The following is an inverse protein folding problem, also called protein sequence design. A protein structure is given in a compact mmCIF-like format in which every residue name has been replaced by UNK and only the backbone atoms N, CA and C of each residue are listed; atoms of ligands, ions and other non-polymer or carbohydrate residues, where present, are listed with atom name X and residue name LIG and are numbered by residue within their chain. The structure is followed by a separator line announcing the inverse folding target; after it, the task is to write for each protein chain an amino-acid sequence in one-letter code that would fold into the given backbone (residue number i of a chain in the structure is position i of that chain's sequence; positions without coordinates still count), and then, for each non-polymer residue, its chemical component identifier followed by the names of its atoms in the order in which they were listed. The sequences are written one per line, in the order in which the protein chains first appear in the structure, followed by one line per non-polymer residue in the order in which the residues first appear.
data_IF_781205705275
#
_entry.id   IF_781205705275
#
_cell.length_a   1.000
_cell.length_b   1.000
_cell.length_c   1.000
_cell.angle_alpha   90.00
_cell.angle_beta   90.00
_cell.angle_gamma   90.00
#
_symmetry.space_group_name_H-M   'P 1'
#
loop_
_entity.id
_entity.type
_entity.pdbx_description
1 polymer ?
#
# COMPACT_ATOMS: atom_id res chain seq x y z
N UNK A 1 -23.10 42.85 -21.90
CA UNK A 1 -22.65 42.38 -22.79
C UNK A 1 -21.12 42.46 -22.31
N UNK A 2 -20.75 40.98 -21.71
CA UNK A 2 -19.25 40.60 -21.10
C UNK A 2 -19.59 38.85 -21.48
N UNK A 3 -19.51 38.14 -22.72
CA UNK A 3 -19.94 36.88 -22.49
C UNK A 3 -18.45 35.99 -21.46
N UNK A 4 -19.15 35.15 -21.10
CA UNK A 4 -18.62 33.99 -20.11
C UNK A 4 -18.31 32.91 -21.61
N UNK A 5 -17.04 33.09 -22.13
CA UNK A 5 -16.51 32.17 -22.90
C UNK A 5 -16.07 30.75 -21.99
N UNK A 6 -17.63 29.81 -21.98
CA UNK A 6 -17.00 28.46 -21.81
C UNK A 6 -16.24 27.75 -23.01
N UNK A 7 -15.22 28.04 -22.90
CA UNK A 7 -14.49 27.14 -24.19
C UNK A 7 -14.11 26.11 -22.98
N UNK A 8 -14.44 24.86 -23.63
CA UNK A 8 -14.56 23.62 -23.70
C UNK A 8 -13.30 22.95 -23.44
N UNK A 9 -12.24 22.79 -22.52
CA UNK A 9 -10.82 22.21 -22.53
C UNK A 9 -11.26 20.77 -23.35
N UNK A 10 -11.12 20.74 -24.50
CA UNK A 10 -11.02 19.32 -25.25
C UNK A 10 -9.73 18.48 -24.78
N UNK A 11 -9.35 17.71 -24.25
CA UNK A 11 -8.31 17.32 -24.02
C UNK A 11 -7.19 16.99 -25.38
N UNK A 12 -6.63 18.03 -25.57
CA UNK A 12 -5.46 17.64 -26.75
C UNK A 12 -5.00 16.71 -27.69
N UNK A 13 -5.03 16.31 -28.66
CA UNK A 13 -4.91 15.12 -29.10
C UNK A 13 -3.34 14.15 -28.46
N UNK A 14 -2.87 14.81 -28.16
CA UNK A 14 -2.12 14.90 -27.55
C UNK A 14 -1.76 13.99 -25.73
N UNK A 15 -2.94 14.43 -25.83
CA UNK A 15 -3.38 13.64 -23.99
C UNK A 15 -3.82 13.01 -24.00
N UNK A 16 -4.55 12.22 -25.25
CA UNK A 16 -5.55 11.22 -25.58
C UNK A 16 -4.20 9.98 -25.87
N UNK A 17 -3.00 10.54 -27.01
CA UNK A 17 -1.95 10.14 -27.45
C UNK A 17 -1.14 9.18 -25.90
N UNK A 18 -0.89 10.45 -25.37
CA UNK A 18 -0.08 9.69 -24.25
C UNK A 18 -0.75 8.89 -23.17
N UNK A 19 -2.07 8.80 -23.04
CA UNK A 19 -2.70 8.04 -22.52
C UNK A 19 -3.30 6.86 -22.79
N UNK A 20 -2.75 6.67 -24.20
CA UNK A 20 -3.46 5.34 -24.86
C UNK A 20 -1.82 4.51 -24.53
N UNK A 21 -1.18 5.36 -25.10
CA UNK A 21 0.43 4.81 -24.63
C UNK A 21 0.51 4.16 -23.35
N UNK A 22 -0.02 5.16 -22.51
CA UNK A 22 0.54 4.68 -20.93
C UNK A 22 -0.50 3.59 -20.58
N UNK A 23 -1.88 3.46 -21.10
CA UNK A 23 -2.76 2.33 -20.94
C UNK A 23 -2.47 1.13 -21.49
N UNK A 24 -1.66 1.17 -22.79
CA UNK A 24 -1.20 0.13 -22.80
C UNK A 24 0.11 -0.66 -22.33
N UNK A 25 0.81 0.54 -21.83
CA UNK A 25 2.31 -0.48 -21.09
C UNK A 25 1.45 -0.53 -19.97
N UNK A 26 0.57 -0.45 -19.15
CA UNK A 26 0.22 -0.93 -17.78
C UNK A 26 -0.48 -2.20 -18.25
N UNK A 27 -1.43 -2.13 -19.40
CA UNK A 27 -1.80 -3.41 -20.13
C UNK A 27 -1.06 -4.48 -20.33
N UNK A 28 0.06 -4.14 -20.76
CA UNK A 28 1.03 -5.18 -21.00
C UNK A 28 1.88 -5.76 -19.84
N UNK A 29 1.95 -5.01 -18.61
CA UNK A 29 2.57 -5.19 -17.58
C UNK A 29 1.32 -6.11 -16.58
N UNK A 30 -0.08 -5.81 -16.72
CA UNK A 30 -0.75 -6.55 -15.93
C UNK A 30 -0.67 -7.60 -16.58
N UNK A 31 -0.70 -7.97 -17.96
CA UNK A 31 -0.74 -9.40 -18.95
C UNK A 31 0.05 -10.03 -18.51
N UNK A 32 1.94 -9.71 -18.29
CA UNK A 32 2.73 -10.33 -18.09
C UNK A 32 2.56 -10.64 -16.69
N UNK A 33 2.18 -10.29 -15.21
CA UNK A 33 1.86 -11.03 -14.01
C UNK A 33 0.74 -11.90 -14.38
N UNK A 34 -0.35 -11.58 -15.48
CA UNK A 34 -1.21 -12.83 -15.31
C UNK A 34 -1.14 -13.91 -15.72
N UNK A 35 -0.24 -13.89 -16.70
CA UNK A 35 0.30 -15.01 -17.79
C UNK A 35 1.55 -15.38 -16.91
N UNK A 36 1.85 -15.01 -15.90
CA UNK A 36 2.97 -15.70 -14.95
C UNK A 36 4.19 -15.37 -15.60
N UNK A 37 4.18 -15.21 -16.84
CA UNK A 37 6.07 -14.59 -17.40
C UNK A 37 6.79 -13.72 -16.39
N UNK A 38 6.20 -12.37 -15.59
CA UNK A 38 6.59 -12.03 -14.18
C UNK A 38 6.42 -12.69 -12.92
N UNK A 39 7.24 -13.24 -12.41
CA UNK A 39 7.36 -13.73 -10.94
C UNK A 39 6.59 -13.12 -10.18
N UNK A 40 5.53 -14.20 -9.25
CA UNK A 40 4.75 -13.48 -8.07
C UNK A 40 5.80 -13.81 -6.89
N UNK A 41 6.10 -13.45 -5.91
CA UNK A 41 6.59 -13.77 -4.49
C UNK A 41 5.49 -13.99 -3.85
N UNK A 42 5.80 -15.42 -3.17
CA UNK A 42 4.74 -15.58 -1.78
C UNK A 42 5.15 -15.79 -0.67
N UNK A 43 4.61 -15.22 0.26
CA UNK A 43 5.10 -15.61 1.51
C UNK A 43 4.45 -16.83 2.14
N UNK A 44 5.62 -16.80 3.22
CA UNK A 44 4.63 -17.81 4.43
C UNK A 44 3.61 -17.52 5.23
N UNK A 45 2.97 -16.68 5.07
CA UNK A 45 2.15 -15.69 5.65
C UNK A 45 0.56 -14.94 4.70
N UNK A 46 -0.45 -15.34 5.34
CA UNK A 46 -1.75 -14.37 4.73
C UNK A 46 -1.43 -13.14 4.03
N UNK A 47 -1.28 -12.41 3.32
CA UNK A 47 -1.53 -11.24 2.33
C UNK A 47 -2.83 -10.42 2.43
N UNK A 48 -2.99 -9.50 3.20
CA UNK A 48 -4.08 -8.62 2.71
C UNK A 48 -3.78 -7.40 2.36
N UNK A 49 -4.52 -6.72 1.70
CA UNK A 49 -3.62 -5.87 0.74
C UNK A 49 -5.29 -4.48 0.60
N UNK A 50 -4.83 -3.31 0.61
CA UNK A 50 -5.77 -2.68 1.27
C UNK A 50 -5.29 -1.58 -0.37
N UNK A 51 -6.23 -0.92 -0.98
CA UNK A 51 -5.88 -0.24 -2.29
C UNK A 51 -7.37 0.12 -2.27
N UNK A 52 -7.00 1.71 -3.29
CA UNK A 52 -8.61 2.68 -3.85
C UNK A 52 -7.47 2.83 -5.30
N UNK A 53 -8.95 3.38 -5.84
CA UNK A 53 -8.64 3.78 -7.24
C UNK A 53 -8.45 5.66 -7.32
N UNK A 54 -9.18 5.74 -7.01
CA UNK A 54 -9.42 7.11 -6.66
C UNK A 54 -8.10 7.71 -6.07
N UNK A 55 -7.41 9.22 -6.39
CA UNK A 55 -6.61 9.75 -6.35
C UNK A 55 -7.23 10.74 -5.19
N UNK A 56 -6.85 10.62 -4.48
CA UNK A 56 -7.59 11.42 -3.36
C UNK A 56 -7.30 10.55 -1.56
N UNK A 57 -7.75 11.33 -0.82
CA UNK A 57 -8.38 10.93 0.90
C UNK A 57 -8.68 9.66 0.98
N UNK A 58 -9.22 9.00 0.52
CA UNK A 58 -10.15 7.80 0.31
C UNK A 58 -10.20 6.86 1.70
N UNK A 59 -9.67 7.25 3.20
CA UNK A 59 -9.77 6.34 4.08
C UNK A 59 -9.27 5.00 4.23
N UNK A 60 -7.72 4.81 3.48
CA UNK A 60 -7.30 3.71 3.21
C UNK A 60 -6.65 3.75 4.47
N UNK A 61 -5.42 4.23 4.78
CA UNK A 61 -4.59 4.09 6.42
C UNK A 61 -5.66 3.98 7.41
N UNK A 62 -7.06 4.65 7.60
CA UNK A 62 -7.82 4.39 8.43
C UNK A 62 -8.83 3.09 8.52
N UNK A 63 -9.02 2.66 7.52
CA UNK A 63 -9.00 1.43 6.64
C UNK A 63 -8.08 -0.06 6.95
N UNK A 64 -7.36 -0.18 6.63
CA UNK A 64 -6.07 -0.58 7.11
C UNK A 64 -5.96 -0.94 8.56
N UNK A 65 -5.96 0.27 9.39
CA UNK A 65 -5.67 -0.30 10.61
C UNK A 65 -6.60 -0.76 11.36
N UNK A 66 -8.17 -0.56 11.19
CA UNK A 66 -9.64 -1.33 11.61
C UNK A 66 -9.06 -2.56 11.53
N UNK A 67 -8.50 -2.88 9.66
CA UNK A 67 -8.79 -4.29 9.62
C UNK A 67 -7.41 -4.98 10.43
N UNK A 68 -6.02 -4.31 10.42
CA UNK A 68 -5.35 -4.82 11.23
C UNK A 68 -5.67 -5.10 13.02
N UNK A 69 -6.32 -4.33 13.51
CA UNK A 69 -6.80 -4.56 14.68
C UNK A 69 -8.21 -5.39 14.66
N UNK A 70 -8.69 -5.17 14.21
CA UNK A 70 -9.76 -6.53 14.13
C UNK A 70 -9.38 -7.99 14.06
N UNK A 71 -7.77 -8.21 13.13
CA UNK A 71 -7.67 -9.28 13.19
C UNK A 71 -6.88 -9.75 14.40
N UNK A 72 -6.06 -9.08 14.93
CA UNK A 72 -5.35 -8.73 16.13
C UNK A 72 -5.82 -9.16 17.15
N UNK A 73 -7.43 -8.73 17.39
CA UNK A 73 -8.33 -9.06 18.41
C UNK A 73 -9.30 -9.91 18.34
N UNK A 74 -9.09 -10.71 17.51
CA UNK A 74 -9.46 -12.38 16.90
C UNK A 74 -8.18 -13.43 16.94
N UNK A 75 -7.09 -12.81 17.47
CA UNK A 75 -6.05 -13.57 18.20
C UNK A 75 -5.12 -14.23 17.26
N UNK A 76 -4.89 -13.14 16.02
CA UNK A 76 -3.75 -13.25 14.85
C UNK A 76 -2.80 -12.28 15.45
N UNK A 77 -1.42 -13.39 14.74
CA UNK A 77 -0.37 -12.17 14.48
C UNK A 77 -0.20 -11.79 12.98
N UNK A 78 -0.44 -10.28 13.74
CA UNK A 78 -0.39 -9.24 12.18
C UNK A 78 0.45 -8.38 12.70
N UNK A 79 0.66 -7.75 11.32
CA UNK A 79 1.84 -6.91 10.71
C UNK A 79 1.74 -5.74 9.77
N UNK A 80 1.83 -4.84 9.66
CA UNK A 80 1.38 -3.93 8.97
C UNK A 80 2.71 -3.45 8.10
N UNK A 81 2.86 -3.24 6.85
CA UNK A 81 3.37 -2.80 5.44
C UNK A 81 2.95 -1.50 4.70
N UNK A 82 3.81 -0.75 5.38
CA UNK A 82 3.42 0.69 4.85
C UNK A 82 4.77 1.38 3.85
N UNK A 83 4.05 2.33 3.24
CA UNK A 83 5.19 2.55 1.68
C UNK A 83 6.07 3.35 2.23
N UNK A 84 6.37 4.01 3.56
CA UNK A 84 7.02 4.84 3.60
C UNK A 84 7.32 6.01 2.87
N UNK A 85 6.47 6.76 2.69
CA UNK A 85 6.34 7.60 1.83
C UNK A 85 6.71 9.00 2.83
N UNK A 86 7.71 9.79 1.99
CA UNK A 86 8.26 11.25 2.53
C UNK A 86 9.11 10.18 3.92
N UNK A 87 9.80 9.34 3.94
CA UNK A 87 10.54 8.47 5.13
C UNK A 87 11.87 9.05 4.33
N UNK A 88 13.09 10.06 5.15
CA UNK A 88 14.45 10.26 5.20
C UNK A 88 15.22 8.91 4.97
N UNK A 89 14.40 7.82 5.77
CA UNK A 89 15.47 6.24 6.15
C UNK A 89 15.29 6.04 4.94
N UNK A 90 16.02 5.49 3.84
CA UNK A 90 15.82 4.85 2.88
C UNK A 90 16.14 2.95 2.92
N UNK A 91 16.15 2.74 3.95
CA UNK A 91 16.40 1.41 4.14
C UNK A 91 15.59 0.21 3.56
N UNK A 92 15.92 -0.58 3.03
CA UNK A 92 15.10 -1.72 2.54
C UNK A 92 13.97 -1.75 3.23
N UNK A 93 14.11 -2.31 5.00
CA UNK A 93 13.28 -2.73 5.70
C UNK A 93 13.77 -1.71 6.91
N UNK A 94 12.56 -0.66 7.64
CA UNK A 94 12.54 0.30 8.23
C UNK A 94 11.65 -0.24 9.21
N UNK A 95 12.14 -1.14 10.20
CA UNK A 95 10.89 -1.33 12.02
C UNK A 95 10.26 0.01 12.37
N UNK A 96 8.98 0.65 12.12
CA UNK A 96 8.47 1.70 12.94
C UNK A 96 8.22 1.36 14.12
N UNK A 97 7.55 0.39 14.34
CA UNK A 97 7.19 -0.60 15.71
C UNK A 97 7.22 -1.75 15.61
N UNK A 98 7.84 -2.40 16.24
CA UNK A 98 7.44 -3.63 16.93
C UNK A 98 6.52 -4.21 17.40
N UNK A 99 5.13 -3.36 17.57
CA UNK A 99 4.30 -3.69 18.95
C UNK A 99 4.16 -3.39 19.73
N UNK A 100 5.59 -2.67 20.49
CA UNK A 100 5.51 -2.42 22.13
C UNK A 100 5.79 -1.13 22.10
N UNK A 101 6.32 -1.00 21.11
CA UNK A 101 7.10 0.61 21.09
C UNK A 101 7.42 1.20 20.04
N UNK A 102 7.25 2.76 19.87
CA UNK A 102 6.94 2.79 18.25
C UNK A 102 9.02 3.15 18.31
N UNK A 103 10.08 2.53 17.34
CA UNK A 103 11.00 2.73 16.90
C UNK A 103 11.42 3.84 15.91
N UNK A 104 10.75 4.76 15.34
CA UNK A 104 11.30 5.53 14.22
C UNK A 104 9.98 6.31 14.53
N UNK A 105 10.52 7.86 14.43
CA UNK A 105 9.76 9.39 14.44
C UNK A 105 9.57 9.89 12.91
N UNK A 106 8.86 10.44 13.03
CA UNK A 106 7.99 11.26 11.65
C UNK A 106 9.14 11.17 10.60
N UNK A 107 10.16 11.50 11.14
CA UNK A 107 11.48 12.31 10.46
C UNK A 107 11.82 11.03 9.55
N UNK A 108 11.98 10.03 10.17
CA UNK A 108 12.97 9.06 9.64
C UNK A 108 11.74 8.14 9.19
N UNK A 109 10.54 7.72 9.55
CA UNK A 109 9.49 6.64 8.83
C UNK A 109 8.13 7.07 8.24
N UNK A 110 7.81 8.64 8.23
CA UNK A 110 7.19 9.01 7.69
C UNK A 110 5.43 8.82 8.39
N UNK A 111 5.40 10.23 8.25
CA UNK A 111 3.76 10.75 8.99
C UNK A 111 2.91 9.76 9.12
N UNK A 112 2.43 9.00 8.20
CA UNK A 112 1.74 7.51 7.78
C UNK A 112 2.05 6.73 8.81
N UNK A 113 3.54 5.56 8.89
CA UNK A 113 4.12 4.85 9.33
C UNK A 113 3.72 4.79 10.75
N UNK A 114 4.27 6.17 11.21
CA UNK A 114 4.24 6.73 12.53
C UNK A 114 2.89 7.10 13.26
N UNK A 115 2.02 7.09 12.32
CA UNK A 115 0.23 7.10 12.46
C UNK A 115 -0.44 5.62 12.89
N UNK A 116 0.24 4.82 11.85
CA UNK A 116 -0.53 3.20 12.24
C UNK A 116 0.24 2.87 13.55
N UNK A 117 1.75 2.80 13.74
CA UNK A 117 2.06 2.31 14.90
C UNK A 117 1.90 3.05 16.48
N UNK A 118 1.31 4.43 16.03
CA UNK A 118 0.63 4.92 17.41
C UNK A 118 -0.24 3.86 17.79
N UNK A 119 -1.58 4.13 16.25
CA UNK A 119 -2.73 3.31 16.17
C UNK A 119 -2.86 1.72 16.77
N UNK A 120 -1.70 0.79 16.38
CA UNK A 120 -1.74 -0.61 16.48
C UNK A 120 -1.11 -1.08 17.58
N UNK A 121 -1.27 -0.61 19.10
CA UNK A 121 -0.37 -1.04 20.22
C UNK A 121 -0.43 -2.64 20.09
N UNK A 122 0.62 -4.06 19.89
CA UNK A 122 0.60 -4.98 19.90
C UNK A 122 0.83 -5.35 18.63
N UNK A 123 0.92 -4.44 17.37
CA UNK A 123 0.91 -4.91 16.17
C UNK A 123 2.17 -4.27 15.23
N UNK A 124 3.25 -5.23 15.22
CA UNK A 124 4.28 -4.46 14.37
C UNK A 124 4.10 -3.65 12.98
N UNK A 125 4.45 -2.61 12.69
CA UNK A 125 4.86 -1.39 11.98
C UNK A 125 5.58 -1.27 10.89
N UNK A 126 6.32 -1.99 9.57
CA UNK A 126 6.86 -1.64 9.00
C UNK A 126 6.86 -0.98 7.43
N UNK A 127 8.05 -0.53 7.46
CA UNK A 127 7.84 0.70 6.21
C UNK A 127 9.38 0.49 5.28
N UNK A 128 9.02 0.14 4.08
CA UNK A 128 9.95 0.20 3.07
C UNK A 128 9.47 -0.03 1.69
N UNK A 129 10.12 0.34 0.64
CA UNK A 129 9.91 0.06 -0.98
C UNK A 129 9.58 -1.29 -1.36
N UNK A 130 10.23 -2.18 -0.69
CA UNK A 130 10.17 -3.96 -1.49
C UNK A 130 9.19 -4.07 -0.40
N UNK A 131 7.83 -4.77 -0.50
CA UNK A 131 6.98 -5.60 0.19
C UNK A 131 7.61 -6.99 0.69
N UNK A 132 7.48 -7.44 -0.26
CA UNK A 132 8.48 -9.20 -0.03
C UNK A 132 9.46 -9.16 0.90
N UNK A 133 10.46 -8.05 0.95
CA UNK A 133 11.58 -8.22 2.21
C UNK A 133 11.05 -7.49 3.15
N UNK A 134 9.96 -6.86 3.50
CA UNK A 134 9.56 -6.45 4.63
C UNK A 134 8.62 -7.64 5.60
N UNK A 135 7.55 -8.27 4.59
CA UNK A 135 6.86 -8.93 4.83
C UNK A 135 7.86 -10.64 5.41
N UNK A 136 8.61 -10.99 4.29
CA UNK A 136 9.70 -11.80 4.73
C UNK A 136 9.89 -11.45 6.31
N UNK A 137 10.79 -10.47 6.21
CA UNK A 137 11.05 -9.74 7.74
C UNK A 137 10.19 -9.71 8.72
N UNK A 138 9.07 -9.36 8.22
CA UNK A 138 7.86 -9.40 9.31
C UNK A 138 7.58 -10.92 9.94
N UNK A 139 7.49 -11.56 8.92
CA UNK A 139 7.04 -13.41 9.31
C UNK A 139 8.35 -13.87 9.87
N UNK A 140 9.73 -13.46 9.34
CA UNK A 140 11.03 -13.96 10.56
C UNK A 140 10.94 -13.20 11.86
N UNK A 141 11.01 -12.51 11.91
CA UNK A 141 11.54 -11.96 13.28
C UNK A 141 9.98 -11.69 14.39
N UNK A 142 8.97 -11.08 13.96
CA UNK A 142 7.76 -11.17 14.60
C UNK A 142 7.38 -12.13 14.49
N UNK A 143 6.84 -13.57 13.73
CA UNK A 143 6.15 -14.62 13.52
C UNK A 143 4.36 -14.29 13.07
N UNK A 144 4.80 -13.41 12.05
CA UNK A 144 3.55 -13.15 11.74
C UNK A 144 3.16 -14.23 10.85
N UNK A 145 1.60 -14.17 11.12
CA UNK A 145 1.38 -15.06 10.41
C UNK A 145 -0.19 -14.14 9.31
N UNK A 146 -0.55 -13.16 9.25
CA UNK A 146 -1.48 -12.03 8.74
C UNK A 146 -0.38 -11.06 8.02
N UNK A 147 -0.43 -10.45 7.36
CA UNK A 147 0.30 -9.07 6.45
C UNK A 147 -0.84 -8.34 5.74
N UNK A 148 -0.99 -7.16 6.63
CA UNK A 148 -1.81 -6.20 6.06
C UNK A 148 -1.10 -5.02 5.47
N UNK A 149 -0.92 -4.43 4.14
CA UNK A 149 -0.77 -3.73 3.00
C UNK A 149 -1.13 -2.16 3.09
N UNK A 150 -0.94 -1.70 3.64
CA UNK A 150 -1.06 -0.26 3.31
C UNK A 150 -0.96 0.13 2.41
N UNK A 151 -1.79 0.36 0.80
CA UNK A 151 -1.54 1.06 -0.26
C UNK A 151 -0.73 -0.21 -1.13
N UNK A 152 -1.18 -1.25 -0.88
CA UNK A 152 -0.93 -2.81 -1.45
C UNK A 152 -0.72 -2.61 -3.40
N UNK A 153 -1.97 -1.76 -4.01
CA UNK A 153 -2.95 -2.38 -4.76
C UNK A 153 -1.83 -2.34 -6.17
N UNK A 154 -0.86 -1.32 -6.34
CA UNK A 154 -0.06 -1.30 -7.25
C UNK A 154 1.67 -1.95 -7.17
N UNK A 155 1.53 -3.01 -5.99
CA UNK A 155 2.70 -3.62 -5.81
C UNK A 155 2.71 -5.56 -6.12
N UNK A 156 2.46 -5.28 -7.29
CA UNK A 156 2.42 -6.65 -8.43
C UNK A 156 3.47 -7.81 -8.34
N UNK A 157 4.43 -7.63 -7.31
CA UNK A 157 5.11 -8.73 -7.41
C UNK A 157 4.83 -9.41 -5.84
N UNK A 158 4.26 -9.21 -5.11
CA UNK A 158 4.00 -9.46 -3.83
C UNK A 158 2.44 -10.09 -4.31
N UNK A 159 2.53 -11.43 -4.21
CA UNK A 159 1.24 -12.54 -4.14
C UNK A 159 0.60 -11.95 -2.93
N UNK A 160 -0.86 -11.86 -3.09
CA UNK A 160 -1.73 -11.55 -2.10
C UNK A 160 -3.19 -11.83 -1.83
N UNK A 161 -3.63 -12.78 -0.86
CA UNK A 161 -4.11 -13.66 -0.43
C UNK A 161 -5.82 -13.03 -0.78
N UNK A 162 -5.86 -11.58 -0.51
CA UNK A 162 -7.26 -11.09 -0.38
C UNK A 162 -6.92 -9.32 -0.52
N UNK A 163 -7.46 -9.31 -1.77
CA UNK A 163 -7.40 -7.30 -2.19
C UNK A 163 -8.76 -6.75 -1.94
N UNK A 164 -8.58 -5.72 -0.78
CA UNK A 164 -9.71 -4.88 -0.60
C UNK A 164 -9.43 -3.72 -1.42
N UNK A 165 -10.44 -3.10 -2.00
CA UNK A 165 -10.46 -1.62 -2.77
C UNK A 165 -11.66 -0.83 -2.28
N UNK A 166 -10.95 0.15 -2.01
CA UNK A 166 -11.77 1.17 -1.33
C UNK A 166 -12.50 1.75 -2.63
N UNK A 167 -13.82 2.27 -2.76
CA UNK A 167 -14.41 2.42 -3.80
C UNK A 167 -14.77 4.31 -2.77
N UNK A 168 -14.83 5.59 -3.11
CA UNK A 168 -15.53 6.62 -2.57
C UNK A 168 -16.61 6.70 -3.53
N UNK A 169 -17.86 6.52 -3.18
CA UNK A 169 -19.35 7.10 -3.45
C UNK A 169 -19.67 8.11 -3.81
N UNK A 170 -18.98 9.09 -3.85
CA UNK A 170 -19.41 10.49 -4.69
C UNK A 170 -19.51 10.50 -6.05
#
# INVERSE_FOLDING_TARGET
MTGFDLETDRPGIWRRLLARVYGRLIGLRLWLYRTGVLKRFRLPARVVSVGNLTVGGTGKTPAAIFIARSLQARGFKVAVLSRGYKAARRGQVNVVSDGREVLLGPSQAGDEACLMARALPGVPVLSGRNRAALGRYAVERFGTGVLVLDDGFQHLPLERDVDLLLLDAR
#
